data_IF_815363250445
#
_entry.id   IF_815363250445
#
_cell.length_a   1.000
_cell.length_b   1.000
_cell.length_c   1.000
_cell.angle_alpha   90.00
_cell.angle_beta   90.00
_cell.angle_gamma   90.00
#
_symmetry.space_group_name_H-M   'P 1'
#
loop_
_entity.id
_entity.type
_entity.pdbx_description
1 polymer ?
#
# COMPACT_ATOMS: atom_id res chain seq x y z
N UNK A 1 6.90 -5.66 -10.95
CA UNK A 1 6.31 -5.82 -9.89
C UNK A 1 5.47 -4.49 -9.22
N UNK A 2 4.32 -4.18 -8.83
CA UNK A 2 3.55 -2.93 -8.07
C UNK A 2 3.39 -3.02 -6.84
N UNK A 3 4.18 -1.86 -5.97
CA UNK A 3 4.07 -1.99 -4.79
C UNK A 3 3.24 -0.37 -4.13
N UNK A 4 2.21 -0.82 -3.40
CA UNK A 4 1.34 0.24 -3.01
C UNK A 4 1.72 0.38 -1.01
N UNK A 5 1.66 1.57 -0.91
CA UNK A 5 1.80 1.98 0.66
C UNK A 5 0.73 2.71 0.66
N UNK A 6 -0.40 2.03 2.02
CA UNK A 6 -1.29 2.32 2.36
C UNK A 6 -1.66 2.58 3.79
N UNK A 7 -2.31 3.37 4.19
CA UNK A 7 -2.87 3.63 5.72
C UNK A 7 -4.24 2.28 6.14
N UNK A 8 -4.27 1.39 6.41
CA UNK A 8 -5.48 1.17 6.83
C UNK A 8 -5.92 0.80 8.11
N UNK A 9 -6.97 0.81 8.16
CA UNK A 9 -7.85 1.32 9.52
C UNK A 9 -8.42 -0.33 10.51
N UNK A 10 -8.07 -0.72 11.19
CA UNK A 10 -8.40 -2.20 11.64
C UNK A 10 -9.47 -1.19 13.29
N UNK A 11 -11.13 -2.13 12.87
CA UNK A 11 -11.42 -2.03 14.32
C UNK A 11 -11.63 -3.14 15.07
N UNK A 12 -10.95 -3.52 15.87
CA UNK A 12 -11.01 -4.23 17.33
C UNK A 12 -10.99 -3.97 18.42
N UNK A 13 -11.83 -4.62 19.08
CA UNK A 13 -12.04 -4.38 21.24
C UNK A 13 -12.71 -3.15 21.36
N UNK A 14 -13.51 -2.59 20.24
CA UNK A 14 -13.73 -1.19 20.88
C UNK A 14 -13.02 0.10 20.54
N UNK A 15 -11.60 -0.45 19.61
CA UNK A 15 -10.71 0.70 19.47
C UNK A 15 -10.21 0.67 18.22
N UNK A 16 -10.25 1.74 17.38
CA UNK A 16 -9.48 2.05 15.64
C UNK A 16 -8.09 2.27 15.99
N UNK A 17 -7.79 0.98 15.52
CA UNK A 17 -6.50 0.96 15.27
C UNK A 17 -5.96 0.98 13.74
N UNK A 18 -4.72 2.05 13.38
CA UNK A 18 -4.13 2.58 12.05
C UNK A 18 -2.54 1.70 11.59
N UNK A 19 -2.53 0.96 10.62
CA UNK A 19 -1.25 0.65 10.48
C UNK A 19 -1.08 1.03 9.27
N UNK A 20 0.29 1.41 8.30
CA UNK A 20 0.90 1.64 7.61
C UNK A 20 1.49 -0.41 6.85
N UNK A 21 0.82 -0.03 5.91
CA UNK A 21 0.61 -1.62 4.92
C UNK A 21 1.37 -1.16 3.49
N UNK A 22 2.91 -1.95 3.22
CA UNK A 22 3.12 -2.20 1.85
C UNK A 22 2.76 -3.48 1.47
N UNK A 23 2.12 -3.51 0.60
CA UNK A 23 1.78 -4.55 -0.55
C UNK A 23 2.29 -4.77 -1.60
N UNK A 24 2.60 -6.04 -1.95
CA UNK A 24 3.08 -6.46 -3.92
C UNK A 24 2.06 -6.82 -4.42
N UNK A 25 1.88 -6.29 -5.36
CA UNK A 25 0.76 -6.94 -6.85
C UNK A 25 2.08 -7.10 -8.20
N UNK A 26 1.05 -8.70 -8.42
CA UNK A 26 1.90 -8.90 -9.92
C UNK A 26 1.51 -8.27 -10.86
N UNK A 27 0.17 -7.25 -10.98
CA UNK A 27 0.46 -6.75 -12.29
C UNK A 27 -1.35 -5.60 -11.98
N UNK A 28 -0.96 -4.80 -12.63
CA UNK A 28 -2.63 -3.62 -12.72
C UNK A 28 -3.79 -4.71 -13.95
N UNK A 29 -4.51 -4.67 -13.26
CA UNK A 29 -5.88 -5.46 -14.41
C UNK A 29 -5.79 -3.89 -15.46
N UNK A 30 -6.94 -4.35 -16.21
CA UNK A 30 -6.99 -3.09 -17.75
C UNK A 30 -8.39 -2.13 -16.88
N UNK A 31 -8.74 -2.56 -15.87
CA UNK A 31 -10.37 -1.89 -14.91
C UNK A 31 -9.41 -0.40 -14.35
N UNK A 32 -7.93 -1.07 -13.66
CA UNK A 32 -6.84 -0.41 -12.94
C UNK A 32 -7.21 -0.81 -11.75
N UNK A 33 -7.79 -1.86 -11.29
CA UNK A 33 -7.53 -2.74 -10.48
C UNK A 33 -6.33 -3.51 -9.82
N UNK A 34 -5.87 -3.16 -8.63
CA UNK A 34 -5.12 -3.96 -7.99
C UNK A 34 -5.09 -5.35 -7.41
N UNK A 35 -5.67 -6.51 -8.31
CA UNK A 35 -5.74 -8.11 -7.60
C UNK A 35 -4.94 -8.40 -6.57
N UNK A 36 -5.14 -9.32 -5.86
CA UNK A 36 -4.29 -9.78 -5.32
C UNK A 36 -3.08 -9.63 -4.08
N UNK A 37 -3.06 -8.19 -3.55
CA UNK A 37 -2.25 -7.53 -2.83
C UNK A 37 -1.43 -8.55 -1.73
N UNK A 38 0.02 -8.63 -2.12
CA UNK A 38 0.45 -9.79 -1.07
C UNK A 38 0.83 -8.44 0.06
N UNK A 39 0.26 -8.67 1.28
CA UNK A 39 1.17 -7.80 2.59
C UNK A 39 2.41 -8.20 2.89
N UNK A 40 3.38 -7.21 2.34
CA UNK A 40 4.96 -7.79 2.36
C UNK A 40 5.33 -6.88 4.15
N UNK A 41 4.96 -5.70 4.16
CA UNK A 41 5.20 -5.09 5.75
C UNK A 41 4.52 -4.35 5.78
N UNK A 42 3.79 -4.04 7.21
CA UNK A 42 2.99 -3.89 8.29
C UNK A 42 3.96 -2.95 9.57
N UNK A 43 3.36 -1.87 9.60
CA UNK A 43 3.81 -1.01 10.83
C UNK A 43 3.05 0.28 11.08
N UNK A 44 3.35 0.65 12.06
CA UNK A 44 2.43 2.14 12.89
C UNK A 44 2.49 3.40 12.15
N UNK A 45 4.08 3.51 12.09
CA UNK A 45 4.54 4.82 11.69
C UNK A 45 4.91 4.78 10.00
N UNK A 46 4.11 6.24 9.34
CA UNK A 46 4.27 6.30 8.09
C UNK A 46 5.86 6.06 7.52
N UNK A 47 6.75 6.87 8.29
CA UNK A 47 8.49 6.71 8.63
C UNK A 47 8.79 5.88 8.22
N UNK A 48 8.28 4.66 9.00
CA UNK A 48 8.80 3.36 9.38
C UNK A 48 8.67 2.17 7.87
N UNK A 49 7.61 2.83 7.54
CA UNK A 49 6.81 1.90 6.24
C UNK A 49 7.69 2.54 4.48
N UNK A 50 8.07 3.90 4.85
CA UNK A 50 8.92 4.52 3.78
C UNK A 50 10.40 4.35 3.89
N UNK A 51 10.72 4.05 4.91
CA UNK A 51 12.18 3.54 5.52
C UNK A 51 11.95 2.46 5.21
N UNK A 52 11.51 1.12 5.00
CA UNK A 52 11.49 0.27 4.74
C UNK A 52 11.55 -0.05 3.11
N UNK A 53 10.56 0.82 2.27
CA UNK A 53 10.23 1.03 0.86
C UNK A 53 11.72 1.69 0.04
N UNK A 54 12.40 2.35 0.82
CA UNK A 54 13.75 3.07 0.35
C UNK A 54 14.73 2.09 0.47
N UNK A 55 15.04 1.18 1.50
CA UNK A 55 15.78 0.08 2.15
C UNK A 55 15.99 -0.77 0.96
N UNK A 56 14.85 -1.19 0.60
CA UNK A 56 14.78 -2.34 -0.46
C UNK A 56 14.40 -2.04 -1.86
N UNK A 57 14.16 -0.87 -1.95
CA UNK A 57 14.68 0.07 -3.76
C UNK A 57 13.03 -0.20 -4.04
N UNK A 58 12.13 0.18 -2.74
CA UNK A 58 10.56 -0.11 -3.44
C UNK A 58 9.92 1.46 -4.07
N UNK A 59 9.90 1.48 -4.63
CA UNK A 59 9.04 2.94 -4.55
C UNK A 59 7.56 2.60 -4.91
N UNK A 60 6.82 3.06 -3.90
CA UNK A 60 5.43 2.02 -4.01
C UNK A 60 4.89 3.66 -4.76
N UNK A 61 3.76 3.09 -5.44
CA UNK A 61 2.61 4.05 -6.68
C UNK A 61 1.20 3.67 -5.87
N UNK A 62 0.90 4.95 -5.93
CA UNK A 62 -0.89 5.05 -5.55
C UNK A 62 -1.63 4.26 -5.99
N UNK A 63 -2.52 3.34 -4.83
CA UNK A 63 -3.36 1.94 -6.02
C UNK A 63 -3.89 2.96 -7.00
N UNK A 64 -4.79 4.07 -6.94
CA UNK A 64 -5.45 4.37 -7.12
C UNK A 64 -4.34 5.65 -8.50
N UNK A 65 -4.55 5.93 -9.61
CA UNK A 65 -3.95 6.62 -10.76
C UNK A 65 -5.38 7.38 -10.91
N UNK A 66 -5.78 8.26 -10.71
CA UNK A 66 -6.82 9.22 -11.27
C UNK A 66 -6.46 9.29 -13.18
N UNK A 67 -8.10 8.78 -13.92
CA UNK A 67 -7.53 9.36 -15.24
C UNK A 67 -7.03 10.99 -15.37
N UNK A 68 -5.55 11.05 -16.13
CA UNK A 68 -5.24 12.68 -16.46
C UNK A 68 -7.16 12.85 -17.31
N UNK A 69 -7.65 13.90 -17.06
CA UNK A 69 -8.28 14.78 -17.41
C UNK A 69 -7.50 15.52 -18.59
N UNK A 70 -7.80 15.50 -19.73
CA UNK A 70 -7.35 16.04 -20.74
C UNK A 70 -8.20 17.16 -20.66
#
# INVERSE_FOLDING_TARGET
MIYTMERRHYFGSGSMESRWEVHEYSHRCQSGDLPEGKLVYSCKAKKEASAYCKANGIEPQPRFIAPEED
#
